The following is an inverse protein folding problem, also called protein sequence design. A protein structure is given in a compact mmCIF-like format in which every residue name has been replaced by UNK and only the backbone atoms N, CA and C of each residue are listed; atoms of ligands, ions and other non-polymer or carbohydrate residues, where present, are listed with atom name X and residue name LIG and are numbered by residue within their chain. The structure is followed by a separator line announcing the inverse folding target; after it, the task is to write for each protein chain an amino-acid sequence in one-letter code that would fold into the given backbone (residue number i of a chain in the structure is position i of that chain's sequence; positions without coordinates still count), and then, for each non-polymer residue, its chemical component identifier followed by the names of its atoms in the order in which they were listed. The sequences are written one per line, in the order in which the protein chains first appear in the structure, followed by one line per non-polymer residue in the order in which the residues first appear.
data_IF_439144438934
#
_entry.id   IF_439144438934
#
_cell.length_a   1.000
_cell.length_b   1.000
_cell.length_c   1.000
_cell.angle_alpha   90.00
_cell.angle_beta   90.00
_cell.angle_gamma   90.00
#
_symmetry.space_group_name_H-M   'P 1'
#
loop_
_entity.id
_entity.type
_entity.pdbx_description
1 polymer ?
#
# COMPACT_ATOMS: atom_id res chain seq x y z
N UNK A 1 1.22 -16.00 7.54
CA UNK A 1 1.45 -17.17 8.37
C UNK A 1 0.92 -16.90 9.79
N UNK A 2 0.55 -17.50 10.23
CA UNK A 2 0.40 -17.52 11.78
C UNK A 2 0.88 -18.49 12.58
N UNK A 3 1.69 -17.95 13.60
CA UNK A 3 2.35 -18.78 14.75
C UNK A 3 0.64 -19.05 16.25
N UNK A 4 1.34 -20.28 16.57
CA UNK A 4 0.41 -20.76 17.61
C UNK A 4 1.48 -20.40 19.24
N UNK A 5 0.61 -20.76 20.12
CA UNK A 5 1.19 -20.63 21.35
C UNK A 5 2.01 -21.81 21.96
N UNK A 6 2.13 -23.10 20.80
CA UNK A 6 2.92 -24.40 21.09
C UNK A 6 4.32 -23.90 20.37
N UNK A 7 4.61 -22.80 19.78
CA UNK A 7 5.26 -22.12 18.46
C UNK A 7 5.32 -23.49 17.59
N UNK A 8 4.48 -23.70 17.40
CA UNK A 8 4.22 -24.04 15.77
C UNK A 8 3.52 -23.07 14.87
N UNK A 9 4.19 -23.15 13.46
CA UNK A 9 3.61 -22.28 12.08
C UNK A 9 2.99 -22.69 11.44
N UNK A 10 1.69 -22.24 11.00
CA UNK A 10 0.63 -22.41 9.44
C UNK A 10 1.43 -21.61 8.39
N UNK A 11 1.91 -22.07 7.50
CA UNK A 11 1.55 -21.49 6.07
C UNK A 11 1.13 -21.73 4.92
N UNK A 12 0.53 -20.84 4.29
CA UNK A 12 -0.46 -21.21 3.15
C UNK A 12 0.14 -20.45 2.20
N UNK A 13 0.70 -21.45 1.33
CA UNK A 13 1.78 -21.49 0.01
C UNK A 13 1.30 -21.73 -1.52
N UNK A 14 1.24 -21.01 -2.18
CA UNK A 14 0.50 -21.46 -3.46
C UNK A 14 1.11 -20.65 -4.85
N UNK A 15 1.13 -20.94 -6.14
CA UNK A 15 1.39 -20.03 -6.78
C UNK A 15 0.49 -18.77 -7.37
N UNK A 16 1.38 -17.59 -7.39
CA UNK A 16 0.79 -16.37 -8.07
C UNK A 16 -0.13 -16.21 -8.64
N UNK A 17 -1.72 -16.91 -8.45
CA UNK A 17 -2.56 -16.93 -8.94
C UNK A 17 -3.85 -16.42 -7.83
N UNK A 18 -4.59 -15.56 -8.60
CA UNK A 18 -5.92 -15.12 -7.27
C UNK A 18 -6.37 -16.00 -7.89
N UNK A 19 -6.83 -16.79 -8.77
CA UNK A 19 -7.95 -17.96 -8.78
C UNK A 19 -8.27 -18.61 -7.24
N UNK A 20 -6.79 -19.40 -6.90
CA UNK A 20 -6.74 -20.31 -5.50
C UNK A 20 -7.62 -19.21 -4.11
N UNK A 21 -7.13 -17.94 -3.90
CA UNK A 21 -7.56 -17.29 -3.05
C UNK A 21 -9.35 -17.06 -3.06
N UNK A 22 -9.37 -16.77 -4.12
CA UNK A 22 -11.12 -16.68 -4.96
C UNK A 22 -11.77 -17.67 -4.63
N UNK A 23 -11.49 -18.70 -5.05
CA UNK A 23 -12.05 -20.23 -4.81
C UNK A 23 -12.08 -20.75 -3.51
N UNK A 24 -10.76 -20.64 -2.66
CA UNK A 24 -11.45 -20.86 -1.38
C UNK A 24 -11.93 -19.98 -0.86
N UNK A 25 -12.37 -19.04 -0.72
CA UNK A 25 -13.14 -17.79 0.05
C UNK A 25 -14.49 -18.25 -0.63
N UNK A 26 -14.88 -18.94 -2.09
CA UNK A 26 -15.98 -19.06 -2.58
C UNK A 26 -16.45 -20.09 -2.00
N UNK A 27 -15.94 -21.28 -1.84
CA UNK A 27 -16.48 -23.02 -1.53
C UNK A 27 -16.13 -22.79 0.02
N UNK A 28 -15.68 -21.92 0.50
CA UNK A 28 -15.54 -22.19 2.45
C UNK A 28 -16.73 -22.66 3.35
N UNK A 29 -16.59 -23.87 3.54
CA UNK A 29 -15.66 -24.36 4.42
C UNK A 29 -15.34 -25.46 3.41
N UNK A 30 -15.48 -26.00 2.51
CA UNK A 30 -15.20 -26.84 0.89
C UNK A 30 -14.04 -26.28 0.35
N UNK A 31 -13.52 -26.86 -0.91
CA UNK A 31 -12.73 -26.82 -1.45
C UNK A 31 -13.45 -26.77 -3.13
N UNK A 32 -13.25 -26.19 -3.74
CA UNK A 32 -13.51 -25.90 -5.28
C UNK A 32 -12.17 -26.15 -6.08
N UNK A 33 -12.15 -27.11 -7.02
CA UNK A 33 -11.26 -26.90 -8.40
C UNK A 33 -11.07 -26.07 -9.12
N UNK A 34 -10.29 -25.53 -9.28
CA UNK A 34 -9.77 -24.84 -10.25
C UNK A 34 -8.67 -24.56 -11.46
N UNK A 35 -8.73 -24.21 -12.46
CA UNK A 35 -7.94 -24.41 -13.14
C UNK A 35 -6.71 -23.13 -13.37
N UNK A 36 -6.79 -22.79 -12.10
CA UNK A 36 -5.44 -21.89 -11.77
C UNK A 36 -3.86 -22.94 -11.51
N UNK A 37 -2.64 -21.96 -11.88
CA UNK A 37 -1.34 -22.84 -11.63
C UNK A 37 -0.91 -23.55 -10.43
N UNK A 38 -0.42 -24.73 -10.37
CA UNK A 38 -0.54 -24.93 -9.07
C UNK A 38 0.74 -25.05 -8.90
N UNK A 39 1.38 -25.17 -7.69
CA UNK A 39 2.82 -24.69 -6.98
C UNK A 39 3.30 -26.16 -7.36
N UNK A 40 4.71 -26.25 -7.69
CA UNK A 40 5.51 -26.85 -7.78
C UNK A 40 6.93 -26.63 -6.94
N UNK A 41 7.09 -27.98 -6.33
CA UNK A 41 8.18 -27.64 -5.79
C UNK A 41 9.68 -27.95 -6.15
N UNK A 42 9.51 -28.33 -7.56
CA UNK A 42 10.66 -29.10 -7.92
C UNK A 42 11.02 -27.59 -8.62
N UNK A 43 10.64 -26.71 -9.11
CA UNK A 43 10.85 -25.28 -9.60
C UNK A 43 10.55 -23.81 -8.89
N UNK A 44 10.58 -24.33 -7.52
CA UNK A 44 10.50 -23.42 -6.36
C UNK A 44 11.51 -23.11 -6.49
N UNK A 45 12.27 -21.68 -6.29
CA UNK A 45 12.96 -20.87 -6.10
C UNK A 45 13.27 -20.65 -4.49
N UNK A 46 14.90 -20.80 -3.91
CA UNK A 46 15.10 -20.55 -2.52
C UNK A 46 13.73 -19.62 -1.96
N UNK A 47 13.42 -19.60 -0.82
CA UNK A 47 12.40 -18.88 0.45
C UNK A 47 13.45 -17.87 1.14
N UNK A 48 13.59 -16.80 0.88
CA UNK A 48 14.58 -16.06 2.02
C UNK A 48 13.77 -15.38 2.53
N UNK A 49 13.63 -14.96 4.08
CA UNK A 49 13.34 -13.87 5.32
C UNK A 49 13.97 -13.25 5.47
N UNK A 50 13.53 -11.49 5.45
CA UNK A 50 14.38 -10.40 6.31
C UNK A 50 13.20 -9.80 6.51
N UNK A 51 13.74 -8.82 7.63
CA UNK A 51 12.90 -8.06 8.58
C UNK A 51 12.89 -6.29 7.47
N UNK A 52 11.90 -5.50 7.75
CA UNK A 52 11.62 -4.65 6.80
C UNK A 52 12.44 -3.96 7.32
N UNK A 53 12.94 -3.23 5.90
CA UNK A 53 13.49 -1.65 5.83
C UNK A 53 13.26 -0.90 5.99
N UNK A 54 12.91 0.10 7.39
CA UNK A 54 11.71 0.90 7.77
C UNK A 54 12.10 2.68 6.91
N UNK A 55 13.41 2.68 6.61
CA UNK A 55 14.33 3.68 6.24
C UNK A 55 13.58 3.83 4.53
N UNK A 56 13.66 2.61 3.70
CA UNK A 56 13.31 2.46 2.27
C UNK A 56 11.81 2.11 2.40
N UNK A 57 10.99 1.27 3.10
CA UNK A 57 9.52 1.61 3.34
C UNK A 57 8.73 2.30 4.76
N UNK A 58 9.32 3.58 4.52
CA UNK A 58 8.32 4.37 5.52
C UNK A 58 6.65 4.19 5.39
N UNK A 59 6.43 4.20 4.33
CA UNK A 59 4.88 3.73 4.07
C UNK A 59 4.48 2.83 4.84
N UNK A 60 5.10 1.79 5.29
CA UNK A 60 4.66 0.29 6.31
C UNK A 60 4.38 1.05 7.79
N UNK A 61 5.14 2.22 8.29
CA UNK A 61 5.18 2.58 9.11
C UNK A 61 3.87 3.31 9.44
N UNK A 62 3.89 4.18 9.19
CA UNK A 62 2.48 5.08 8.42
C UNK A 62 0.81 4.66 8.39
N UNK A 63 1.20 3.62 7.44
CA UNK A 63 0.19 2.72 7.49
C UNK A 63 -0.04 1.89 8.97
N UNK A 64 0.83 1.76 9.78
CA UNK A 64 0.17 1.10 10.87
C UNK A 64 -0.14 2.28 12.19
N UNK A 65 0.56 3.39 11.69
CA UNK A 65 0.06 4.48 12.90
C UNK A 65 -1.50 5.03 11.98
N UNK A 66 -1.64 5.00 11.22
CA UNK A 66 -3.40 5.18 10.82
C UNK A 66 -4.11 4.00 11.34
N UNK A 67 -3.89 2.64 11.02
CA UNK A 67 -4.36 1.73 11.67
C UNK A 67 -5.23 2.21 13.52
N UNK A 68 -3.48 2.69 14.25
CA UNK A 68 -4.03 2.90 15.36
C UNK A 68 -4.63 3.97 15.61
N UNK A 69 -4.29 4.84 14.88
CA UNK A 69 -5.61 6.09 14.92
C UNK A 69 -6.90 5.93 14.36
N UNK A 70 -7.06 5.15 13.48
CA UNK A 70 -8.58 4.81 13.68
C UNK A 70 -9.15 5.19 12.04
N UNK A 71 -10.82 4.79 11.85
CA UNK A 71 -11.10 5.07 11.02
C UNK A 71 -10.70 6.32 9.77
N UNK A 72 -10.86 7.40 10.31
CA UNK A 72 -10.32 8.76 9.77
C UNK A 72 -8.97 8.51 9.11
N UNK A 73 -8.23 8.06 9.66
CA UNK A 73 -6.63 8.49 9.47
C UNK A 73 -6.14 7.24 8.21
N UNK A 74 -7.17 6.18 8.69
CA UNK A 74 -7.30 5.18 7.29
C UNK A 74 -7.50 5.60 6.06
N UNK A 75 -8.73 6.25 6.14
CA UNK A 75 -9.56 7.31 4.95
C UNK A 75 -8.14 8.24 3.91
N UNK A 76 -7.76 8.88 5.28
CA UNK A 76 -7.09 9.72 4.56
C UNK A 76 -5.71 9.01 4.14
N UNK A 77 -5.11 8.40 4.50
CA UNK A 77 -3.93 7.57 4.00
C UNK A 77 -4.43 7.19 2.85
N UNK A 78 -5.72 6.23 2.73
CA UNK A 78 -5.76 5.25 0.95
C UNK A 78 -6.10 6.98 0.04
N UNK A 79 -6.93 7.83 0.40
CA UNK A 79 -7.36 9.01 -0.57
C UNK A 79 -6.26 9.82 -0.81
N UNK A 80 -5.16 10.04 -0.40
CA UNK A 80 -4.24 10.47 -0.22
C UNK A 80 -2.72 10.03 -1.16
N UNK A 81 -2.46 8.44 -0.99
CA UNK A 81 -1.79 7.29 -1.99
C UNK A 81 -2.32 7.36 -2.91
N UNK A 82 -4.05 7.01 -3.45
CA UNK A 82 -4.57 7.10 -4.95
C UNK A 82 -4.18 8.08 -5.32
N UNK A 83 -4.64 9.61 -4.68
CA UNK A 83 -4.33 10.77 -5.66
C UNK A 83 -2.83 10.81 -6.26
N UNK A 84 -1.81 10.88 -4.71
CA UNK A 84 -0.21 10.76 -5.36
C UNK A 84 0.24 9.54 -6.54
N UNK A 85 -0.46 8.40 -5.97
CA UNK A 85 -0.01 7.52 -7.38
C UNK A 85 -0.90 7.85 -8.42
N UNK A 86 -1.69 8.25 -8.26
CA UNK A 86 -2.42 8.70 -10.21
C UNK A 86 -1.16 10.40 -10.23
N UNK A 87 -1.18 10.60 -10.02
CA UNK A 87 -0.12 12.21 -10.06
C UNK A 87 1.69 11.27 -10.68
N UNK A 88 2.30 10.28 -9.78
CA UNK A 88 3.53 9.60 -10.15
C UNK A 88 3.06 9.32 -11.48
N UNK A 89 2.08 8.33 -11.75
CA UNK A 89 1.68 7.56 -12.90
C UNK A 89 1.26 8.34 -14.34
N UNK A 90 0.85 9.99 -13.59
CA UNK A 90 0.52 10.74 -14.75
C UNK A 90 1.97 11.66 -15.27
N UNK A 91 3.13 11.27 -14.44
CA UNK A 91 4.66 11.73 -14.48
C UNK A 91 4.55 13.44 -14.17
N UNK A 92 3.44 13.83 -13.17
CA UNK A 92 3.61 14.79 -12.43
C UNK A 92 4.44 14.89 -11.48
N UNK A 93 4.46 14.31 -10.18
CA UNK A 93 5.66 13.91 -9.23
C UNK A 93 6.70 12.47 -9.44
N UNK A 94 7.81 13.22 -8.55
CA UNK A 94 8.86 11.40 -8.71
C UNK A 94 8.26 10.43 -7.84
N UNK A 95 8.84 9.32 -7.87
CA UNK A 95 8.08 7.86 -7.25
C UNK A 95 8.29 8.43 -5.39
N UNK A 96 9.27 9.43 -4.73
CA UNK A 96 9.72 9.59 -3.33
C UNK A 96 8.31 10.54 -3.22
N UNK A 97 7.97 11.11 -3.61
CA UNK A 97 6.80 12.11 -3.10
C UNK A 97 5.50 12.28 -3.71
N UNK A 98 5.47 10.49 -3.81
CA UNK A 98 4.32 9.49 -3.15
C UNK A 98 4.24 10.06 -1.56
N UNK A 99 5.03 9.02 -0.98
CA UNK A 99 5.24 9.22 1.12
C UNK A 99 4.69 10.42 1.26
N UNK A 100 5.79 11.33 0.90
CA UNK A 100 6.11 12.54 1.51
C UNK A 100 4.77 13.29 0.83
N UNK A 101 3.57 13.32 0.25
CA UNK A 101 2.11 13.58 -0.39
C UNK A 101 1.21 13.34 0.72
N UNK A 102 1.41 11.68 0.92
CA UNK A 102 0.41 10.86 2.12
C UNK A 102 0.82 11.33 3.79
N UNK A 103 2.03 11.58 4.21
CA UNK A 103 2.50 12.44 4.73
C UNK A 103 2.33 13.47 5.41
N UNK A 104 2.50 14.49 4.29
CA UNK A 104 1.62 15.61 4.56
C UNK A 104 0.45 16.06 4.72
N UNK A 105 -0.33 15.18 4.07
CA UNK A 105 -1.76 15.19 4.01
C UNK A 105 -2.33 14.78 5.31
N UNK A 106 -1.56 13.34 6.32
CA UNK A 106 -2.10 13.13 7.17
C UNK A 106 -1.71 14.48 8.66
N UNK A 107 -0.68 14.90 8.09
CA UNK A 107 -0.14 16.30 9.01
C UNK A 107 -0.98 17.28 9.40
N UNK A 108 -1.88 17.41 8.25
CA UNK A 108 -2.77 18.69 8.01
C UNK A 108 -4.32 18.42 7.92
N UNK A 109 -4.38 17.43 7.54
CA UNK A 109 -5.86 17.02 7.53
C UNK A 109 -6.91 17.19 8.78
N UNK A 110 -7.46 17.23 9.47
CA UNK A 110 -8.47 17.42 10.20
C UNK A 110 -9.48 16.04 10.13
N UNK A 111 -8.95 15.56 11.26
CA UNK A 111 -10.18 13.86 11.45
C UNK A 111 -11.39 13.64 12.00
N UNK A 112 -12.22 14.01 11.24
CA UNK A 112 -13.60 13.94 12.21
C UNK A 112 -13.94 12.87 12.68
N UNK A 113 -14.95 12.00 13.61
CA UNK A 113 -14.95 10.47 13.32
C UNK A 113 -16.09 10.18 12.05
N UNK A 114 -16.16 9.73 11.48
CA UNK A 114 -17.02 8.97 10.86
C UNK A 114 -17.77 7.88 10.75
N UNK A 115 -19.05 8.08 11.28
CA UNK A 115 -20.29 7.15 11.62
C UNK A 115 -20.89 6.32 9.70
N UNK A 116 -20.92 7.44 8.90
CA UNK A 116 -21.58 6.38 8.09
C UNK A 116 -20.70 6.06 6.55
N UNK A 117 -21.10 5.57 5.99
CA UNK A 117 -20.34 5.25 4.20
C UNK A 117 -20.60 7.04 3.94
N UNK A 118 -21.37 7.63 3.35
CA UNK A 118 -21.65 9.36 3.68
C UNK A 118 -20.65 9.87 3.53
N UNK A 119 -20.44 9.95 5.12
CA UNK A 119 -19.34 11.01 6.11
C UNK A 119 -18.03 10.11 5.12
N UNK A 120 -17.74 8.72 5.27
CA UNK A 120 -16.74 8.27 4.72
C UNK A 120 -16.31 8.79 3.01
N UNK A 121 -17.54 8.90 2.53
CA UNK A 121 -17.17 8.90 1.29
C UNK A 121 -17.07 10.80 1.15
N UNK A 122 -17.98 11.47 1.77
CA UNK A 122 -17.29 13.11 1.87
C UNK A 122 -15.79 13.43 2.41
N UNK A 123 -15.35 12.84 3.39
CA UNK A 123 -13.76 12.95 3.80
C UNK A 123 -12.75 12.29 2.87
N UNK A 124 -13.30 11.26 2.55
CA UNK A 124 -12.40 10.76 1.25
C UNK A 124 -12.71 11.91 -0.27
N UNK A 125 -13.60 12.58 -0.52
CA UNK A 125 -13.19 13.79 -1.42
C UNK A 125 -12.35 14.96 -0.86
N UNK A 126 -12.87 15.31 0.39
CA UNK A 126 -12.21 16.22 1.04
C UNK A 126 -10.79 16.10 0.66
N UNK A 127 -10.16 15.25 1.35
CA UNK A 127 -9.03 14.79 1.13
C UNK A 127 -8.43 14.77 0.14
N UNK A 128 -8.77 14.26 -1.69
CA UNK A 128 -8.14 14.42 -2.85
C UNK A 128 -8.23 15.73 -3.34
N UNK A 129 -9.02 16.57 -2.78
CA UNK A 129 -8.95 17.87 -2.99
C UNK A 129 -7.74 18.56 -2.02
N UNK A 130 -7.72 18.52 -0.59
CA UNK A 130 -6.57 18.68 -0.64
C UNK A 130 -5.15 17.96 -1.06
N UNK A 131 -4.61 17.04 -1.09
CA UNK A 131 -4.10 16.76 -1.78
C UNK A 131 -3.45 17.22 -3.18
N UNK A 132 -4.54 17.41 -4.03
CA UNK A 132 -4.04 18.50 -5.29
C UNK A 132 -3.93 19.51 -5.20
N UNK A 133 -3.81 20.38 -4.29
CA UNK A 133 -3.47 21.78 -3.94
C UNK A 133 -2.00 21.19 -3.84
N UNK A 134 -1.60 20.06 -3.45
CA UNK A 134 -0.03 20.19 -3.42
C UNK A 134 1.13 20.22 -4.64
N UNK A 135 0.00 19.73 -5.87
CA UNK A 135 0.78 19.94 -6.90
C UNK A 135 0.06 21.36 -7.87
N UNK A 136 -0.58 21.99 -7.41
CA UNK A 136 -0.76 23.16 -8.09
C UNK A 136 0.35 24.39 -7.80
N UNK A 137 1.15 24.49 -8.60
CA UNK A 137 2.47 25.14 -8.23
C UNK A 137 3.50 24.88 -8.66
N UNK A 138 3.79 22.91 -8.95
CA UNK A 138 5.22 22.58 -9.56
C UNK A 138 5.07 22.64 -11.42
N UNK A 139 5.82 23.54 -12.16
CA UNK A 139 6.07 23.34 -12.96
C UNK A 139 6.85 22.36 -13.16
N UNK A 140 6.69 21.75 -14.91
CA UNK A 140 7.72 20.08 -15.02
C UNK A 140 9.18 20.61 -14.75
N UNK A 141 10.05 20.41 -13.72
CA UNK A 141 10.63 20.44 -13.59
C UNK A 141 11.57 19.74 -12.47
N UNK A 142 11.07 18.11 -12.45
CA UNK A 142 12.12 17.58 -11.35
C UNK A 142 13.13 16.82 -12.55
N UNK A 143 14.04 17.68 -12.79
CA UNK A 143 15.22 16.92 -13.19
C UNK A 143 15.90 15.54 -12.56
N UNK A 144 16.25 14.73 -12.94
CA UNK A 144 16.49 13.44 -12.84
C UNK A 144 17.83 13.69 -12.49
N UNK A 145 18.62 13.32 -11.00
CA UNK A 145 19.50 13.38 -10.53
C UNK A 145 20.27 12.49 -11.04
N UNK A 146 21.52 13.80 -11.85
CA UNK A 146 22.49 12.98 -12.76
C UNK A 146 23.12 12.04 -11.84
N UNK A 147 23.24 10.62 -11.56
CA UNK A 147 24.48 9.73 -11.29
C UNK A 147 25.67 10.07 -11.94
N UNK A 148 26.21 10.88 -11.04
CA UNK A 148 27.89 11.21 -10.78
C UNK A 148 28.53 9.64 -11.53
N UNK A 149 29.07 9.71 -12.55
CA UNK A 149 30.30 9.11 -12.97
C UNK A 149 31.36 9.75 -12.39
N UNK A 150 32.21 8.67 -11.65
CA UNK A 150 33.50 9.41 -10.86
C UNK A 150 34.53 8.10 -10.97
N UNK A 151 35.20 7.90 -12.24
CA UNK A 151 36.71 6.76 -12.18
C UNK A 151 37.24 7.27 -10.80
N UNK A 152 38.07 6.31 -10.33
CA UNK A 152 38.86 6.14 -9.28
C UNK A 152 39.26 4.74 -9.17
#
# INVERSE_FOLDING_TARGET
MVEYADGSVLAQLGAPDMRTPIAHALAWPDRMKTSGQRLDFTTLSRLDFEPLDEDKFPSVGMAYACLRAGLPAGVAFNAANETAVAAFLAERIGFPAIVETVRRTLDRIAMPPLKSLEEILAFDREVRESVKTFFQGTAPGFAAGKTGTSAG
#
